data_IF_569481106003
#
_entry.id   IF_569481106003
#
_cell.length_a   1.000
_cell.length_b   1.000
_cell.length_c   1.000
_cell.angle_alpha   90.00
_cell.angle_beta   90.00
_cell.angle_gamma   90.00
#
_symmetry.space_group_name_H-M   'P 1'
#
loop_
_entity.id
_entity.type
_entity.pdbx_description
1 polymer ?
#
# COMPACT_ATOMS: atom_id res chain seq x y z
N UNK A 1 -2.08 -10.54 -2.18
CA UNK A 1 -1.67 -11.88 -0.74
C UNK A 1 -2.04 -11.07 0.78
N UNK A 2 -1.67 -11.55 1.67
CA UNK A 2 -2.04 -11.47 2.83
C UNK A 2 -0.80 -10.75 3.65
N UNK A 3 -1.33 -10.28 4.71
CA UNK A 3 -0.29 -9.71 5.45
C UNK A 3 0.62 -10.64 6.52
N UNK A 4 0.75 -12.30 6.58
CA UNK A 4 1.06 -13.18 7.08
C UNK A 4 1.77 -13.43 5.53
N UNK A 5 0.97 -13.67 5.11
CA UNK A 5 2.06 -14.33 3.86
C UNK A 5 2.80 -13.22 2.87
N UNK A 6 2.73 -12.29 3.15
CA UNK A 6 3.83 -11.06 3.04
C UNK A 6 5.09 -11.12 3.79
N UNK A 7 5.06 -11.37 5.45
CA UNK A 7 5.49 -11.47 6.29
C UNK A 7 7.14 -12.67 5.66
N UNK A 8 5.89 -13.94 5.76
CA UNK A 8 6.30 -15.42 5.73
C UNK A 8 7.18 -15.62 4.29
N UNK A 9 6.89 -14.55 3.08
CA UNK A 9 7.67 -14.80 1.91
C UNK A 9 8.94 -14.15 1.78
N UNK A 10 9.43 -13.46 2.68
CA UNK A 10 10.97 -12.76 3.11
C UNK A 10 10.88 -12.64 4.78
N UNK A 11 11.59 -12.82 5.60
CA UNK A 11 11.63 -13.03 6.75
C UNK A 11 12.58 -11.69 6.87
N UNK A 12 13.47 -11.21 5.77
CA UNK A 12 14.26 -10.30 6.27
C UNK A 12 13.64 -8.76 6.55
N UNK A 13 12.08 -8.33 5.74
CA UNK A 13 10.78 -7.31 5.81
C UNK A 13 10.47 -7.27 7.49
N UNK A 14 10.41 -8.56 8.48
CA UNK A 14 10.08 -8.75 9.87
C UNK A 14 11.44 -7.77 10.43
N UNK A 15 12.30 -7.80 9.85
CA UNK A 15 13.83 -7.05 10.66
C UNK A 15 14.30 -5.82 10.31
N UNK A 16 13.47 -5.40 9.17
CA UNK A 16 13.89 -4.38 8.54
C UNK A 16 13.24 -3.47 8.93
N UNK A 17 13.93 -1.91 9.37
CA UNK A 17 13.24 -0.30 9.21
C UNK A 17 12.15 -0.47 8.12
N UNK A 18 10.76 -0.19 8.89
CA UNK A 18 10.17 0.21 8.10
C UNK A 18 9.44 2.09 7.90
N UNK A 19 9.12 2.72 7.00
CA UNK A 19 8.98 3.88 6.95
C UNK A 19 7.57 3.85 6.65
N UNK A 20 6.55 4.68 7.37
CA UNK A 20 5.58 5.38 7.07
C UNK A 20 4.89 6.16 6.08
N UNK A 21 4.65 6.15 5.20
CA UNK A 21 3.80 7.18 4.34
C UNK A 21 2.36 7.27 5.00
N UNK A 22 1.52 6.74 5.88
CA UNK A 22 0.45 7.44 6.51
C UNK A 22 -0.88 6.13 6.23
N UNK A 23 -1.59 6.59 7.07
CA UNK A 23 -2.94 5.10 7.81
C UNK A 23 -3.65 6.46 6.66
N UNK A 24 -5.08 5.64 6.64
CA UNK A 24 -6.46 6.26 6.26
C UNK A 24 -6.22 6.89 4.57
N UNK A 25 -5.22 5.79 3.71
CA UNK A 25 -6.12 6.32 2.50
C UNK A 25 -6.48 5.26 1.76
N UNK A 26 -7.73 6.00 1.15
CA UNK A 26 -9.20 5.72 0.59
C UNK A 26 -8.90 5.43 -0.78
N UNK A 27 -10.00 4.31 -1.40
CA UNK A 27 -10.17 3.47 -2.72
C UNK A 27 -11.63 3.70 -2.84
N UNK A 28 -12.28 4.59 -3.65
CA UNK A 28 -13.56 4.38 -4.04
C UNK A 28 -14.37 3.62 -4.36
N UNK A 29 -13.39 2.48 -4.95
CA UNK A 29 -14.00 0.93 -5.10
C UNK A 29 -14.07 -0.10 -3.74
N UNK A 30 -13.48 0.70 -2.51
CA UNK A 30 -13.70 -0.32 -1.45
C UNK A 30 -13.92 0.75 -0.36
N UNK A 31 -15.12 1.49 -0.20
CA UNK A 31 -15.65 2.73 0.38
C UNK A 31 -15.25 1.91 2.35
N UNK A 32 -15.67 0.55 2.38
CA UNK A 32 -15.78 0.07 3.44
C UNK A 32 -14.06 0.00 4.01
N UNK A 33 -13.05 0.36 3.70
CA UNK A 33 -11.89 0.15 4.42
C UNK A 33 -10.68 1.45 4.01
N UNK A 34 -9.82 1.53 4.94
CA UNK A 34 -8.71 2.18 4.59
C UNK A 34 -7.25 1.66 4.62
N UNK A 35 -6.36 2.23 3.58
CA UNK A 35 -5.26 1.85 3.68
C UNK A 35 -3.55 2.20 4.48
N UNK A 36 -3.42 1.87 4.87
CA UNK A 36 -1.55 2.08 5.33
C UNK A 36 -0.25 1.87 4.14
N UNK A 37 0.07 2.89 3.59
CA UNK A 37 1.79 2.42 3.15
C UNK A 37 2.44 2.75 3.72
N UNK A 38 3.47 1.99 3.14
CA UNK A 38 4.91 1.99 4.17
C UNK A 38 6.17 1.25 3.52
N UNK A 39 7.45 1.23 3.44
CA UNK A 39 8.37 0.99 2.42
C UNK A 39 9.23 0.40 3.51
N UNK A 40 9.73 -0.63 3.16
CA UNK A 40 10.32 -1.63 3.70
C UNK A 40 12.25 -1.40 3.55
N UNK A 41 12.87 -1.31 4.19
CA UNK A 41 14.46 -0.63 3.82
C UNK A 41 15.43 -1.82 3.03
N UNK A 42 15.10 -2.88 3.82
CA UNK A 42 16.18 -4.09 3.00
C UNK A 42 15.42 -4.57 2.12
N UNK A 43 14.12 -4.33 1.34
CA UNK A 43 13.52 -5.00 0.14
C UNK A 43 13.13 -3.63 -0.59
N UNK A 44 13.12 -2.64 -0.70
CA UNK A 44 12.98 -1.53 -1.57
C UNK A 44 11.67 -1.40 -1.68
N UNK A 45 10.48 -2.03 -1.14
CA UNK A 45 9.54 -2.15 -1.58
C UNK A 45 8.37 -1.38 -0.77
N UNK A 46 7.49 -0.46 -1.56
CA UNK A 46 6.39 0.44 -0.91
C UNK A 46 5.35 -0.48 -1.16
N UNK A 47 4.60 -0.78 -0.08
CA UNK A 47 3.64 -1.51 -0.09
C UNK A 47 2.52 -0.46 0.43
N UNK A 48 1.08 -1.22 0.47
CA UNK A 48 0.12 -0.61 1.07
C UNK A 48 -0.94 -2.16 1.68
N UNK A 49 -1.45 -2.17 2.68
CA UNK A 49 -2.50 -2.93 3.66
C UNK A 49 -3.42 -2.46 3.13
N UNK A 50 -4.16 -2.94 3.10
CA UNK A 50 -5.66 -2.99 3.55
C UNK A 50 -6.48 -3.07 4.57
N UNK A 51 -7.05 -2.13 5.18
CA UNK A 51 -7.54 -2.38 6.82
C UNK A 51 -8.41 -1.85 6.95
N UNK A 52 -9.64 -3.19 7.10
CA UNK A 52 -10.98 -2.86 7.15
C UNK A 52 -11.56 -2.16 8.18
N UNK A 53 -12.24 -0.81 7.77
CA UNK A 53 -12.69 -0.53 8.64
C UNK A 53 -14.22 -0.79 8.72
N UNK A 54 -14.93 -1.25 9.93
CA UNK A 54 -16.02 -1.35 10.33
C UNK A 54 -16.95 0.02 9.89
N UNK A 55 -17.26 0.49 9.06
CA UNK A 55 -18.20 1.53 8.72
C UNK A 55 -18.32 3.06 8.78
N UNK A 56 -17.77 3.12 7.62
CA UNK A 56 -17.42 4.80 7.83
C UNK A 56 -18.60 5.36 7.58
N UNK A 57 -18.42 6.31 8.41
CA UNK A 57 -19.75 7.28 8.75
C UNK A 57 -20.80 7.03 10.45
N UNK A 58 -21.50 7.81 10.33
CA UNK A 58 -22.27 7.99 11.51
C UNK A 58 -22.56 6.56 12.59
N UNK A 59 -22.09 5.66 12.37
CA UNK A 59 -22.34 4.64 12.64
C UNK A 59 -20.71 3.86 13.62
N UNK A 60 -20.07 4.61 13.20
CA UNK A 60 -18.29 3.94 13.42
C UNK A 60 -18.38 3.74 14.86
N UNK A 61 -19.07 4.75 15.75
CA UNK A 61 -18.94 4.73 16.92
C UNK A 61 -20.29 3.88 17.75
N UNK A 62 -21.00 3.54 16.90
CA UNK A 62 -21.86 2.31 16.89
C UNK A 62 -21.20 1.47 17.19
N UNK A 63 -20.38 0.71 16.01
CA UNK A 63 -19.91 -0.31 15.73
C UNK A 63 -18.60 -0.67 16.86
N UNK A 64 -18.00 0.45 17.12
CA UNK A 64 -16.58 0.32 18.19
C UNK A 64 -17.88 0.09 19.75
N UNK A 65 -18.51 0.36 19.55
CA UNK A 65 -19.67 -0.20 21.07
C UNK A 65 -20.27 -1.69 21.18
N UNK A 66 -20.23 -2.33 19.72
CA UNK A 66 -20.62 -3.73 19.73
C UNK A 66 -19.65 -4.67 19.20
N UNK A 67 -17.69 -3.94 19.59
CA UNK A 67 -16.94 -4.55 19.31
C UNK A 67 -16.71 -5.13 17.85
N UNK A 68 -16.89 -4.65 17.16
CA UNK A 68 -17.40 -5.66 15.38
C UNK A 68 -15.79 -5.44 14.90
N UNK A 69 -15.18 -6.48 15.65
CA UNK A 69 -14.06 -7.21 15.06
C UNK A 69 -12.66 -6.42 14.33
N UNK A 70 -11.66 -6.35 14.87
CA UNK A 70 -10.58 -6.21 14.43
C UNK A 70 -10.32 -7.06 13.61
N UNK A 71 -10.19 -6.51 12.15
CA UNK A 71 -10.27 -7.74 10.89
C UNK A 71 -9.55 -9.02 10.93
N UNK A 72 -9.81 -9.61 10.69
CA UNK A 72 -8.87 -11.26 10.63
C UNK A 72 -7.73 -11.06 10.15
N UNK A 73 -6.60 -11.09 10.46
CA UNK A 73 -5.14 -10.94 10.08
C UNK A 73 -5.65 -11.66 8.37
N UNK A 74 -5.92 -12.82 8.25
CA UNK A 74 -6.42 -13.07 6.65
C UNK A 74 -7.09 -11.69 5.84
N UNK A 75 -7.99 -11.16 6.30
CA UNK A 75 -8.41 -9.94 5.55
C UNK A 75 -8.21 -8.63 5.23
N UNK A 76 -6.60 -8.67 5.75
CA UNK A 76 -5.30 -7.78 5.94
C UNK A 76 -4.70 -7.70 4.52
N UNK A 77 -5.15 -7.56 3.16
CA UNK A 77 -4.84 -7.37 1.80
C UNK A 77 -4.02 -6.75 2.26
N UNK A 78 -2.22 -7.62 1.36
CA UNK A 78 -1.24 -6.18 1.27
C UNK A 78 -0.96 -6.73 -0.08
N UNK A 79 -0.95 -5.06 -0.98
CA UNK A 79 -0.41 -5.17 -2.18
C UNK A 79 0.75 -4.43 -2.08
N UNK A 80 1.92 -4.65 -3.30
CA UNK A 80 2.78 -4.16 -3.42
C UNK A 80 3.17 -3.17 -4.49
N UNK A 81 3.52 -1.96 -4.15
CA UNK A 81 2.95 -0.64 -5.23
C UNK A 81 4.17 -0.33 -6.08
N UNK A 82 5.43 -0.66 -5.56
CA UNK A 82 6.47 -0.57 -6.61
C UNK A 82 7.77 -1.18 -5.66
N UNK A 83 9.29 -1.24 -6.40
CA UNK A 83 10.45 -1.41 -5.77
C UNK A 83 11.45 -0.41 -6.15
N UNK A 84 11.72 -0.02 -5.14
CA UNK A 84 12.62 1.56 -5.31
C UNK A 84 13.37 2.22 -3.81
N UNK A 85 14.59 2.43 -4.10
CA UNK A 85 15.24 2.84 -2.91
C UNK A 85 14.50 4.40 -2.23
N UNK A 86 14.45 4.43 -0.92
CA UNK A 86 13.64 5.49 -0.18
C UNK A 86 13.44 7.06 -0.80
N UNK A 87 14.46 7.93 -1.10
CA UNK A 87 14.65 8.95 -1.99
C UNK A 87 13.59 8.68 -2.95
N UNK A 88 13.71 7.54 -3.90
CA UNK A 88 12.83 7.48 -5.25
C UNK A 88 11.26 7.58 -4.63
N UNK A 89 10.96 7.02 -3.61
CA UNK A 89 9.86 7.00 -3.08
C UNK A 89 9.40 7.99 -2.42
N UNK A 90 10.19 8.92 -1.75
CA UNK A 90 9.63 10.11 -1.29
C UNK A 90 9.87 11.21 -2.14
N UNK A 91 10.10 11.13 -3.03
CA UNK A 91 9.93 12.08 -3.91
C UNK A 91 9.02 12.04 -5.25
N UNK A 92 8.45 10.56 -5.50
CA UNK A 92 6.91 10.27 -5.99
C UNK A 92 5.67 10.83 -5.18
N UNK A 93 5.98 10.32 -4.08
CA UNK A 93 4.97 11.15 -2.84
C UNK A 93 5.05 12.04 -2.45
N UNK A 94 5.81 13.14 -3.13
CA UNK A 94 6.13 14.24 -2.42
C UNK A 94 4.46 14.80 -2.18
N UNK A 95 4.73 15.51 -1.51
CA UNK A 95 3.12 16.51 -1.06
C UNK A 95 2.13 14.99 -0.41
N UNK A 96 2.34 13.84 -0.12
CA UNK A 96 1.26 13.04 0.09
C UNK A 96 0.28 12.85 1.33
N UNK A 97 0.95 14.07 2.18
CA UNK A 97 -0.17 14.37 3.65
C UNK A 97 -0.77 15.05 3.13
N UNK A 98 -0.90 16.13 2.27
CA UNK A 98 -2.00 16.81 1.96
C UNK A 98 -3.23 16.10 0.63
N UNK A 99 -2.91 14.98 0.52
CA UNK A 99 -3.95 14.12 -0.21
C UNK A 99 -4.42 12.92 0.80
N UNK A 100 -3.85 12.91 1.77
CA UNK A 100 -4.18 11.78 3.06
C UNK A 100 -5.83 12.03 3.67
N UNK A 101 -6.58 10.92 3.44
CA UNK A 101 -8.35 11.44 3.64
C UNK A 101 -9.08 11.76 2.64
N UNK A 102 -8.61 12.14 1.36
CA UNK A 102 -9.08 12.53 0.22
C UNK A 102 -9.72 11.38 0.13
N UNK A 103 -10.72 11.98 -1.44
CA UNK A 103 -11.11 10.97 -1.65
C UNK A 103 -10.47 10.10 -2.93
N UNK A 104 -10.73 9.00 -2.54
CA UNK A 104 -9.88 8.05 -4.21
C UNK A 104 -8.24 8.49 -3.89
N UNK A 105 -7.63 8.42 -2.65
CA UNK A 105 -6.43 9.46 -2.67
C UNK A 105 -5.38 7.44 -2.60
N UNK A 106 -5.85 6.70 -2.52
CA UNK A 106 -5.02 5.37 -3.05
C UNK A 106 -4.48 5.44 -4.28
N UNK A 107 -5.49 5.77 -4.79
CA UNK A 107 -5.31 6.04 -6.57
C UNK A 107 -4.54 6.90 -7.10
N UNK A 108 -4.23 8.33 -6.24
CA UNK A 108 -3.57 8.86 -6.42
C UNK A 108 -1.80 8.84 -5.82
N UNK A 109 -1.73 7.98 -4.94
CA UNK A 109 -0.49 7.12 -4.95
C UNK A 109 -0.18 5.78 -6.11
N UNK A 110 -1.08 5.16 -5.95
CA UNK A 110 -0.56 3.85 -7.35
C UNK A 110 -0.25 4.79 -8.69
N UNK A 111 -0.78 5.86 -9.06
CA UNK A 111 -0.02 6.81 -9.97
C UNK A 111 0.80 7.48 -10.33
N UNK A 112 1.32 8.11 -8.54
CA UNK A 112 2.69 8.47 -8.49
C UNK A 112 3.81 7.52 -8.57
N UNK A 113 3.84 6.46 -8.41
CA UNK A 113 4.28 5.37 -7.92
C UNK A 113 4.57 4.06 -9.26
N UNK A 114 3.36 4.44 -10.02
CA UNK A 114 3.58 3.82 -11.65
C UNK A 114 4.79 4.19 -12.30
N UNK A 115 5.20 5.15 -12.69
CA UNK A 115 6.78 5.29 -13.24
C UNK A 115 7.88 4.74 -12.80
N UNK A 116 8.27 4.62 -11.38
CA UNK A 116 9.11 4.19 -10.85
C UNK A 116 8.99 2.53 -10.40
N UNK A 117 7.77 2.07 -10.60
CA UNK A 117 7.34 0.35 -11.10
C UNK A 117 7.90 0.05 -12.07
N UNK A 118 7.56 1.06 -13.71
CA UNK A 118 7.30 0.72 -14.78
C UNK A 118 9.17 0.51 -15.42
N UNK A 119 9.63 1.42 -14.46
CA UNK A 119 11.41 1.32 -15.09
C UNK A 119 12.01 0.19 -14.10
N UNK A 120 11.53 -0.22 -12.96
CA UNK A 120 12.16 -1.39 -12.51
C UNK A 120 11.55 -3.19 -13.06
N UNK A 121 10.89 -2.62 -14.32
CA UNK A 121 10.31 -3.83 -14.82
C UNK A 121 11.65 -4.28 -16.15
N UNK A 122 11.98 -5.28 -15.53
CA UNK A 122 13.00 -5.86 -16.87
C UNK A 122 12.20 -5.61 -18.19
N UNK A 123 13.04 -4.64 -19.06
CA UNK A 123 12.55 -4.62 -20.68
C UNK A 123 12.21 -5.90 -21.41
N UNK A 124 10.76 -5.86 -20.88
CA UNK A 124 10.55 -7.39 -21.75
C UNK A 124 9.71 -7.31 -23.00
N UNK A 125 10.75 -6.97 -23.62
CA UNK A 125 9.98 -6.29 -25.80
C UNK A 125 10.82 -5.23 -26.15
N UNK A 126 12.16 -5.57 -26.60
CA UNK A 126 12.94 -4.76 -27.81
C UNK A 126 14.17 -5.93 -27.79
N UNK A 127 13.94 -6.97 -28.28
CA UNK A 127 15.03 -7.52 -28.90
C UNK A 127 14.42 -8.93 -29.68
N UNK A 128 14.13 -9.19 -31.12
CA UNK A 128 14.92 -9.46 -31.97
C UNK A 128 14.15 -9.43 -32.89
N UNK A 129 15.45 -8.88 -34.04
CA UNK A 129 14.73 -8.90 -35.58
C UNK A 129 14.69 -10.67 -35.94
N UNK A 130 13.55 -10.96 -37.01
CA UNK A 130 13.83 -11.88 -37.63
C UNK A 130 15.03 -11.96 -39.32
N UNK A 131 15.99 -12.94 -38.66
CA UNK A 131 16.66 -13.45 -39.72
C UNK A 131 16.25 -14.29 -40.55
#
# INVERSE_FOLDING_TARGET
MNVHEFYTADPRRQESEEISFGEGWTDHTDPSSTYRLSWVAVTGEIYSVREPHPGGGLLAAVFDHYNVHQADVGEMKVEILAVADLASVEQALAGWREQLGEHDSLRWARERLSPIRQAAEPARGLDAPNV
#
